data_IF_452057827249
#
_entry.id   IF_452057827249
#
_cell.length_a   1.000
_cell.length_b   1.000
_cell.length_c   1.000
_cell.angle_alpha   90.00
_cell.angle_beta   90.00
_cell.angle_gamma   90.00
#
_symmetry.space_group_name_H-M   'P 1'
#
loop_
_entity.id
_entity.type
_entity.pdbx_description
1 polymer ?
#
# COMPACT_ATOMS: atom_id res chain seq x y z
N UNK A 1 -9.45 8.24 -3.94
CA UNK A 1 -9.55 6.93 -4.43
C UNK A 1 -11.20 6.91 -4.68
N UNK A 2 -11.87 6.64 -5.89
CA UNK A 2 -13.34 7.48 -6.21
C UNK A 2 -14.23 6.00 -6.74
N UNK A 3 -15.45 5.99 -6.63
CA UNK A 3 -16.58 5.43 -7.69
C UNK A 3 -16.49 5.95 -8.58
N UNK A 4 -17.32 5.56 -9.93
CA UNK A 4 -18.13 5.50 -10.84
C UNK A 4 -19.00 7.20 -10.53
N UNK A 5 -19.71 7.43 -9.35
CA UNK A 5 -20.38 8.70 -9.42
C UNK A 5 -19.39 9.94 -8.49
N UNK A 6 -17.91 9.35 -8.84
CA UNK A 6 -17.55 10.43 -8.21
C UNK A 6 -17.08 10.91 -6.45
N UNK A 7 -17.38 9.88 -5.40
CA UNK A 7 -17.88 9.39 -4.38
C UNK A 7 -16.90 8.76 -3.65
N UNK A 8 -15.77 8.96 -2.90
CA UNK A 8 -14.86 8.33 -2.01
C UNK A 8 -13.80 8.68 -1.03
N UNK A 9 -12.89 8.84 -1.25
CA UNK A 9 -11.79 8.79 -0.31
C UNK A 9 -10.95 9.46 -1.17
N UNK A 10 -10.09 10.64 -0.26
CA UNK A 10 -9.09 11.38 -0.61
C UNK A 10 -8.03 11.55 0.36
N UNK A 11 -6.45 10.75 0.94
CA UNK A 11 -5.66 10.66 1.11
C UNK A 11 -4.52 11.92 0.95
N UNK A 12 -4.07 12.35 2.13
CA UNK A 12 -2.94 13.69 2.05
C UNK A 12 -1.89 12.89 3.27
N UNK A 13 -0.99 12.92 2.69
CA UNK A 13 0.01 13.42 3.27
C UNK A 13 0.98 14.32 4.09
N UNK A 14 1.26 14.61 5.68
CA UNK A 14 1.98 15.14 5.89
C UNK A 14 3.45 15.53 5.13
N UNK A 15 3.81 14.07 4.28
CA UNK A 15 4.81 14.18 3.47
C UNK A 15 4.14 13.97 2.56
N UNK A 16 5.55 12.86 1.45
CA UNK A 16 5.02 12.37 0.28
C UNK A 16 4.53 10.88 0.78
N UNK A 17 4.06 10.87 -0.23
CA UNK A 17 3.17 9.16 0.36
C UNK A 17 3.79 8.10 -0.33
N UNK A 18 4.07 6.93 0.28
CA UNK A 18 3.90 5.94 -0.57
C UNK A 18 2.72 5.03 -0.51
N UNK A 19 2.30 4.32 -1.45
CA UNK A 19 0.37 3.50 -1.42
C UNK A 19 0.55 2.58 -2.38
N UNK A 20 -0.69 1.91 -2.30
CA UNK A 20 -0.73 0.80 -3.11
C UNK A 20 -2.29 0.42 -3.18
N UNK A 21 -3.32 0.28 -4.20
CA UNK A 21 -4.36 -0.18 -3.99
C UNK A 21 -4.68 -0.97 -5.27
N UNK A 22 -5.22 -2.44 -4.40
CA UNK A 22 -5.34 -3.63 -5.07
C UNK A 22 -6.76 -4.38 -4.83
N UNK A 23 -7.34 -5.15 -5.84
CA UNK A 23 -8.37 -5.61 -5.63
C UNK A 23 -8.41 -7.15 -5.05
N UNK A 24 -6.86 -6.92 -4.05
CA UNK A 24 -6.61 -8.21 -3.77
C UNK A 24 -5.93 -7.44 -1.97
N UNK A 25 -6.04 -8.52 -1.38
CA UNK A 25 -5.86 -8.20 0.01
C UNK A 25 -4.34 -9.02 0.31
N UNK A 26 -3.33 -8.23 1.04
CA UNK A 26 -2.34 -8.68 1.42
C UNK A 26 -1.87 -10.01 1.49
N UNK A 27 -3.06 -10.52 2.32
CA UNK A 27 -2.70 -12.27 2.53
C UNK A 27 -3.24 -12.99 1.56
N UNK A 28 -3.52 -12.42 0.59
CA UNK A 28 -3.95 -13.40 -0.90
C UNK A 28 -2.57 -13.60 -1.40
N UNK A 29 -1.82 -12.73 -1.20
CA UNK A 29 -0.33 -12.79 -1.80
C UNK A 29 0.88 -13.33 -1.02
N UNK A 30 0.25 -13.70 0.41
CA UNK A 30 1.45 -14.28 1.25
C UNK A 30 0.64 -15.73 1.60
N UNK A 31 1.57 -17.14 1.06
CA UNK A 31 1.59 -18.23 0.43
C UNK A 31 1.73 -18.93 1.76
N UNK A 32 2.01 -18.12 3.08
CA UNK A 32 2.12 -18.33 4.48
C UNK A 32 3.64 -19.75 4.41
N UNK A 33 2.73 -20.83 5.62
CA UNK A 33 3.55 -22.08 5.49
C UNK A 33 2.96 -22.61 4.87
N UNK A 34 2.25 -22.59 3.61
CA UNK A 34 1.54 -23.68 3.40
C UNK A 34 1.63 -24.01 1.90
N UNK A 35 2.83 -23.07 1.76
CA UNK A 35 3.07 -22.78 0.14
C UNK A 35 1.79 -23.05 -1.20
N UNK A 36 0.61 -22.08 -0.59
CA UNK A 36 -0.45 -21.93 -1.57
C UNK A 36 0.05 -20.83 -2.36
N UNK A 37 -0.96 -20.30 -3.45
CA UNK A 37 -1.26 -18.86 -4.29
C UNK A 37 0.49 -18.53 -5.01
N UNK A 38 0.80 -19.84 -5.83
CA UNK A 38 2.52 -19.93 -6.35
C UNK A 38 2.04 -19.66 -7.51
N UNK A 39 0.77 -19.57 -7.99
CA UNK A 39 0.65 -19.01 -9.78
C UNK A 39 -0.59 -17.96 -9.47
N UNK A 40 -0.62 -16.90 -10.40
CA UNK A 40 -1.23 -15.80 -10.52
C UNK A 40 -3.05 -16.39 -10.40
N UNK A 41 -3.34 -17.14 -10.98
CA UNK A 41 -4.65 -18.05 -11.27
C UNK A 41 -5.33 -18.62 -9.96
N UNK A 42 -4.23 -18.56 -8.87
CA UNK A 42 -4.79 -19.18 -7.49
C UNK A 42 -5.34 -18.03 -6.94
N UNK A 43 -5.08 -16.76 -7.58
CA UNK A 43 -5.41 -15.73 -7.08
C UNK A 43 -7.10 -15.05 -6.98
N UNK A 44 -7.42 -15.13 -6.59
CA UNK A 44 -9.22 -15.02 -7.04
C UNK A 44 -9.40 -13.54 -6.51
N UNK A 45 -9.58 -12.72 -7.67
CA UNK A 45 -10.18 -11.22 -7.69
C UNK A 45 -11.12 -11.19 -6.50
N UNK A 46 -10.70 -9.95 -5.54
CA UNK A 46 -12.23 -9.75 -5.16
C UNK A 46 -12.71 -8.68 -5.47
N UNK A 47 -14.17 -7.92 -4.39
CA UNK A 47 -14.81 -7.12 -5.45
C UNK A 47 -14.15 -5.71 -3.78
N UNK A 48 -13.66 -5.96 -3.18
CA UNK A 48 -12.86 -4.63 -2.46
C UNK A 48 -11.91 -4.26 -2.62
N UNK A 49 -11.35 -3.44 -2.37
CA UNK A 49 -9.92 -2.71 -2.76
C UNK A 49 -9.31 -2.67 -1.51
N UNK A 50 -8.26 -3.43 -1.13
CA UNK A 50 -7.25 -2.52 -0.23
C UNK A 50 -6.39 -1.72 -0.66
N UNK A 51 -6.38 -0.57 0.19
CA UNK A 51 -5.48 0.47 0.09
C UNK A 51 -4.26 0.53 1.62
N UNK A 52 -3.06 0.44 1.13
CA UNK A 52 -2.37 0.56 2.09
C UNK A 52 -1.41 1.90 1.85
N UNK A 53 -1.29 2.96 2.61
CA UNK A 53 -0.96 4.13 2.97
C UNK A 53 0.27 4.06 4.17
N UNK A 54 1.39 3.58 4.01
CA UNK A 54 3.02 3.80 4.41
C UNK A 54 4.05 4.49 4.22
N UNK A 55 4.53 4.56 5.30
CA UNK A 55 5.15 5.67 6.03
C UNK A 55 6.40 5.77 4.89
N UNK A 56 6.92 4.43 4.68
CA UNK A 56 7.92 3.88 4.01
C UNK A 56 7.88 2.23 3.77
N UNK A 57 8.44 1.99 2.75
CA UNK A 57 9.08 0.28 2.45
C UNK A 57 10.04 0.02 2.62
N UNK A 58 10.38 -0.80 3.57
CA UNK A 58 12.14 -1.25 3.10
C UNK A 58 12.69 -1.88 1.90
N UNK A 59 13.75 -1.56 1.27
CA UNK A 59 13.88 -1.93 0.03
C UNK A 59 14.53 -3.46 -0.32
N UNK A 60 13.85 -4.15 -1.58
CA UNK A 60 13.46 -5.30 -1.54
C UNK A 60 15.06 -5.99 -1.85
N UNK A 61 16.42 -5.39 -2.01
CA UNK A 61 17.48 -6.28 -2.18
C UNK A 61 17.99 -6.72 -3.36
N UNK A 62 18.40 -7.76 -3.83
CA UNK A 62 18.67 -8.62 -4.52
C UNK A 62 20.49 -8.78 -5.15
N UNK A 63 20.86 -8.00 -5.00
CA UNK A 63 22.42 -8.42 -5.08
C UNK A 63 22.81 -10.00 -5.21
N UNK A 64 21.90 -10.82 -4.41
CA UNK A 64 21.96 -11.80 -4.64
C UNK A 64 20.63 -12.01 -4.30
N UNK A 65 20.08 -13.54 -4.33
CA UNK A 65 18.80 -14.26 -4.28
C UNK A 65 18.84 -15.69 -2.92
N UNK A 66 20.39 -15.38 -2.35
CA UNK A 66 20.70 -16.16 -1.14
C UNK A 66 21.17 -15.63 0.49
N UNK A 67 20.47 -14.41 0.34
CA UNK A 67 20.86 -14.03 2.02
C UNK A 67 21.43 -12.37 2.29
N UNK A 68 21.65 -12.07 0.69
CA UNK A 68 22.28 -10.46 0.69
C UNK A 68 20.95 -9.79 1.01
N UNK A 69 21.03 -8.74 2.28
CA UNK A 69 19.62 -7.34 2.41
C UNK A 69 19.96 -6.67 1.69
N UNK A 70 18.80 -6.09 1.57
CA UNK A 70 19.07 -4.43 0.72
C UNK A 70 20.05 -3.52 1.59
N UNK A 71 20.91 -2.59 0.94
CA UNK A 71 21.87 -1.49 1.33
C UNK A 71 21.15 -1.26 2.29
N UNK A 72 22.32 -0.64 3.55
CA UNK A 72 21.99 -0.12 4.94
C UNK A 72 21.08 1.26 4.48
N UNK A 73 21.25 1.84 3.76
CA UNK A 73 19.98 3.45 3.56
C UNK A 73 18.67 2.69 3.18
N UNK A 74 18.39 1.95 2.46
CA UNK A 74 16.80 0.99 2.14
C UNK A 74 16.77 0.32 3.05
N UNK A 75 16.96 0.27 4.33
CA UNK A 75 16.34 -0.70 5.57
C UNK A 75 15.89 0.17 6.45
N UNK A 76 15.29 0.16 7.01
CA UNK A 76 14.39 0.55 8.68
C UNK A 76 15.01 0.06 9.93
N UNK A 77 15.82 0.65 10.33
CA UNK A 77 16.74 0.31 11.62
C UNK A 77 16.61 1.64 12.57
N UNK A 78 15.85 2.47 12.47
CA UNK A 78 15.61 3.60 13.83
C UNK A 78 14.53 2.28 14.99
N UNK A 79 14.94 3.02 15.81
CA UNK A 79 13.97 2.65 17.08
C UNK A 79 12.41 3.14 17.26
N UNK A 80 12.31 4.25 16.35
CA UNK A 80 11.01 5.01 16.41
C UNK A 80 10.70 5.63 15.09
N UNK A 81 9.16 5.12 14.15
CA UNK A 81 9.16 6.33 13.42
C UNK A 81 7.45 7.10 13.37
N UNK A 82 7.85 8.21 13.06
CA UNK A 82 6.43 8.67 12.95
C UNK A 82 5.62 8.78 11.35
N UNK A 83 4.25 9.10 11.33
CA UNK A 83 3.53 9.27 9.71
C UNK A 83 2.23 9.64 10.60
N UNK A 84 1.83 10.81 9.59
CA UNK A 84 0.91 11.43 9.88
C UNK A 84 0.19 11.66 7.85
N UNK A 85 -0.88 11.32 8.03
CA UNK A 85 -1.67 11.69 6.84
C UNK A 85 -3.19 11.67 7.36
N UNK A 86 -3.99 12.26 6.27
CA UNK A 86 -5.39 12.76 6.70
C UNK A 86 -6.48 12.82 5.81
N UNK A 87 -7.71 11.59 6.07
CA UNK A 87 -8.40 10.59 5.25
C UNK A 87 -9.69 11.65 4.82
N UNK A 88 -9.96 12.05 4.15
CA UNK A 88 -11.39 12.66 3.87
C UNK A 88 -12.24 12.26 2.75
N UNK A 89 -13.33 12.26 3.17
CA UNK A 89 -14.73 12.00 2.41
C UNK A 89 -15.23 12.79 1.07
N UNK A 90 -14.96 12.26 -0.08
CA UNK A 90 -14.90 13.37 -1.27
C UNK A 90 -15.85 13.21 -2.06
N UNK A 91 -17.23 13.99 -2.65
CA UNK A 91 -17.49 13.62 -3.48
C UNK A 91 -17.83 14.57 -4.61
N UNK A 92 -18.02 14.47 -5.76
CA UNK A 92 -17.93 15.80 -6.58
C UNK A 92 -18.18 17.19 -6.34
N UNK A 93 -19.56 17.17 -5.54
CA UNK A 93 -19.68 18.56 -5.09
C UNK A 93 -18.91 19.09 -3.84
N UNK A 94 -18.06 18.31 -3.21
CA UNK A 94 -17.10 19.23 -2.00
C UNK A 94 -15.68 19.47 -2.99
N UNK A 95 -15.22 18.67 -4.26
CA UNK A 95 -14.09 19.37 -4.51
C UNK A 95 -13.64 20.48 -4.49
N UNK A 96 -14.46 21.57 -4.93
CA UNK A 96 -14.61 23.04 -5.15
C UNK A 96 -14.18 23.58 -3.99
N UNK A 97 -14.48 23.13 -2.51
CA UNK A 97 -14.53 24.06 -1.50
C UNK A 97 -12.88 24.35 -0.60
N UNK A 98 -11.67 23.31 -1.39
CA UNK A 98 -10.59 23.22 -0.66
C UNK A 98 -9.44 24.62 -1.46
N UNK A 99 -9.37 25.31 -1.16
CA UNK A 99 -8.23 26.26 -1.88
C UNK A 99 -7.01 26.16 -1.84
#
# INVERSE_FOLDING_TARGET
LTNSEGKGIRIEGAQPICFSALNQAAEDLDPGLTKKQQHPTDIKPRRDVSLHIDLVQRGVGGDNSWGALPHPQYRLTEKKYTYTYTVRLIDQDNQNLIP
#
